data_IF_538467032727
#
_entry.id   IF_538467032727
#
_cell.length_a   1.000
_cell.length_b   1.000
_cell.length_c   1.000
_cell.angle_alpha   90.00
_cell.angle_beta   90.00
_cell.angle_gamma   90.00
#
_symmetry.space_group_name_H-M   'P 1'
#
loop_
_entity.id
_entity.type
_entity.pdbx_description
1 polymer ?
#
# COMPACT_ATOMS: atom_id res chain seq x y z
N UNK A 1 16.96 -10.25 12.73
CA UNK A 1 15.72 -10.61 12.08
C UNK A 1 16.14 -9.72 10.78
N UNK A 2 16.02 -10.09 9.72
CA UNK A 2 16.94 -9.45 8.48
C UNK A 2 16.00 -8.18 8.14
N UNK A 3 16.30 -6.69 7.38
CA UNK A 3 15.85 -5.93 7.10
C UNK A 3 14.73 -6.17 6.31
N UNK A 4 14.11 -7.27 5.40
CA UNK A 4 13.45 -8.00 4.53
C UNK A 4 12.18 -7.67 5.35
N UNK A 5 11.73 -8.08 6.80
CA UNK A 5 10.62 -8.61 7.27
C UNK A 5 9.87 -7.75 7.53
N UNK A 6 10.44 -5.90 7.92
CA UNK A 6 9.68 -4.68 8.42
C UNK A 6 8.82 -4.17 7.49
N UNK A 7 9.57 -4.66 6.03
CA UNK A 7 8.51 -3.45 4.77
C UNK A 7 7.67 -4.44 4.29
N UNK A 8 6.94 -3.16 3.17
CA UNK A 8 6.07 -4.28 2.05
C UNK A 8 6.88 -4.80 1.08
N UNK A 9 7.40 -5.61 0.46
CA UNK A 9 7.92 -6.23 -0.39
C UNK A 9 8.26 -5.66 -2.04
N UNK A 10 7.28 -4.66 -1.80
CA UNK A 10 6.78 -3.93 -3.13
C UNK A 10 7.23 -2.04 -2.81
N UNK A 11 7.49 -2.17 -1.67
CA UNK A 11 7.75 -0.50 -1.07
C UNK A 11 8.73 -0.21 -2.20
N UNK A 12 9.96 -0.32 -2.94
CA UNK A 12 10.69 0.22 -3.73
C UNK A 12 9.77 1.14 -5.31
N UNK A 13 9.08 0.03 -5.72
CA UNK A 13 7.90 0.62 -6.45
C UNK A 13 6.93 1.58 -5.98
N UNK A 14 6.48 1.64 -5.06
CA UNK A 14 4.99 2.29 -4.39
C UNK A 14 5.11 3.53 -3.83
N UNK A 15 4.30 4.12 -4.59
CA UNK A 15 4.28 5.48 -4.58
C UNK A 15 3.99 6.28 -3.51
N UNK A 16 3.29 5.54 -2.11
CA UNK A 16 3.39 6.02 -1.14
C UNK A 16 4.39 5.93 -0.65
N UNK A 17 5.71 4.48 -0.67
CA UNK A 17 6.65 4.77 -0.22
C UNK A 17 7.57 6.14 -0.78
N UNK A 18 7.49 6.03 -1.88
CA UNK A 18 8.32 7.11 -2.60
C UNK A 18 7.86 8.14 -1.80
N UNK A 19 6.54 8.55 -1.94
CA UNK A 19 6.47 10.06 -1.52
C UNK A 19 5.53 11.02 -2.49
N UNK A 20 5.33 9.98 -3.81
CA UNK A 20 4.83 10.44 -4.45
C UNK A 20 3.11 10.46 -4.75
N UNK A 21 2.33 9.72 -3.48
CA UNK A 21 1.10 9.25 -3.53
C UNK A 21 0.51 10.78 -2.99
N UNK A 22 1.02 11.68 -1.75
CA UNK A 22 0.11 12.36 -1.13
C UNK A 22 1.42 13.38 -1.01
N UNK A 23 0.34 14.80 -1.19
CA UNK A 23 1.08 15.97 -1.22
C UNK A 23 2.09 16.60 0.34
N UNK A 24 0.96 16.17 1.63
CA UNK A 24 0.89 16.06 2.34
C UNK A 24 2.43 14.87 3.20
N UNK A 25 3.50 15.20 3.26
CA UNK A 25 4.72 14.54 3.87
C UNK A 25 4.17 13.93 5.38
N UNK A 26 3.49 14.67 6.44
CA UNK A 26 2.84 13.98 7.25
C UNK A 26 2.18 13.35 7.26
N UNK A 27 0.55 13.54 6.51
CA UNK A 27 -0.37 12.71 5.55
C UNK A 27 0.68 11.37 5.57
N UNK A 28 1.99 11.21 4.80
CA UNK A 28 2.67 9.87 4.11
C UNK A 28 3.24 9.57 5.53
N UNK A 29 3.36 10.07 6.09
CA UNK A 29 4.46 9.25 7.27
C UNK A 29 3.13 8.50 7.94
N UNK A 30 2.31 9.00 8.22
CA UNK A 30 1.19 8.55 8.98
C UNK A 30 0.97 7.42 7.92
N UNK A 31 0.40 7.12 6.94
CA UNK A 31 0.03 6.37 6.27
C UNK A 31 1.12 5.00 5.95
N UNK A 32 2.58 5.68 5.67
CA UNK A 32 3.40 4.44 6.23
C UNK A 32 3.91 3.66 7.14
N UNK A 33 3.09 4.32 8.58
CA UNK A 33 3.49 3.96 9.67
C UNK A 33 2.17 2.24 10.01
N UNK A 34 1.07 3.07 9.36
CA UNK A 34 0.10 2.36 9.26
C UNK A 34 -0.24 1.04 8.50
N UNK A 35 0.43 1.20 7.39
CA UNK A 35 0.47 -0.03 6.02
C UNK A 35 2.05 -0.71 5.93
N UNK A 36 2.95 0.21 5.72
CA UNK A 36 4.10 -0.26 5.20
C UNK A 36 5.34 -0.63 6.42
N UNK A 37 5.55 -0.04 7.52
CA UNK A 37 6.63 0.02 8.80
C UNK A 37 5.63 -1.26 9.72
N UNK A 38 3.94 -1.73 9.95
CA UNK A 38 3.66 -1.96 11.19
C UNK A 38 3.59 -3.57 10.44
N UNK A 39 4.89 -4.34 9.94
CA UNK A 39 4.76 -5.64 8.93
C UNK A 39 3.99 -5.99 8.56
N UNK A 40 3.87 -7.28 8.46
CA UNK A 40 2.81 -8.48 7.46
C UNK A 40 1.43 -7.79 8.37
N UNK A 41 0.90 -7.71 9.56
CA UNK A 41 -0.25 -6.95 9.91
C UNK A 41 -0.72 -5.10 8.65
N UNK A 42 0.30 -4.96 8.93
CA UNK A 42 0.25 -3.19 8.14
C UNK A 42 -0.08 -3.58 6.39
N UNK A 43 0.64 -4.50 5.93
CA UNK A 43 0.70 -4.48 4.71
C UNK A 43 -0.45 -5.46 3.94
N UNK A 44 -0.93 -6.43 5.15
CA UNK A 44 -1.93 -7.30 4.70
C UNK A 44 -3.41 -6.78 4.87
N UNK A 45 -3.26 -5.52 5.34
CA UNK A 45 -5.01 -4.59 5.19
C UNK A 45 -4.84 -3.36 4.27
N UNK A 46 -3.11 -2.98 3.77
CA UNK A 46 -3.25 -2.29 2.56
C UNK A 46 -3.78 -2.67 1.11
N UNK A 47 -4.86 -1.89 0.78
CA UNK A 47 -5.06 -2.36 -0.20
C UNK A 47 -4.48 -2.36 -1.47
N UNK A 48 -3.42 -1.72 -2.08
CA UNK A 48 -3.14 -1.63 -2.80
C UNK A 48 -2.01 -2.88 -2.91
N UNK A 49 -1.47 -3.34 -1.25
CA UNK A 49 -0.82 -4.31 -1.49
C UNK A 49 -1.79 -5.71 -1.93
N UNK A 50 -2.97 -5.79 -1.57
CA UNK A 50 -3.82 -6.72 -2.18
C UNK A 50 -3.69 -7.19 -2.96
N UNK A 51 -4.42 -5.62 -3.92
CA UNK A 51 -4.02 -6.08 -5.25
C UNK A 51 -2.98 -6.90 -6.09
N UNK A 52 -1.79 -5.92 -5.69
CA UNK A 52 -0.84 -6.66 -6.46
C UNK A 52 -0.21 -7.78 -5.56
N UNK A 53 -0.95 -8.23 -5.25
CA UNK A 53 -0.62 -10.30 -4.37
C UNK A 53 -1.55 -10.64 -5.57
N UNK A 54 -2.87 -10.24 -6.09
CA UNK A 54 -3.30 -10.79 -7.01
C UNK A 54 -3.15 -10.58 -8.42
N UNK A 55 -1.95 -10.11 -8.97
CA UNK A 55 -1.35 -9.53 -9.87
C UNK A 55 -1.74 -8.26 -10.51
N UNK A 56 -2.51 -7.10 -9.75
CA UNK A 56 -2.76 -6.11 -10.66
C UNK A 56 -1.95 -5.16 -9.97
N UNK A 57 -1.58 -3.83 -10.58
CA UNK A 57 -1.21 -2.77 -10.83
C UNK A 57 -1.85 -1.44 -10.14
N UNK A 58 -2.08 -1.16 -8.99
CA UNK A 58 -3.11 -0.33 -8.49
C UNK A 58 -3.28 1.05 -8.95
N UNK A 59 -3.90 1.71 -9.99
CA UNK A 59 -4.26 2.84 -9.81
C UNK A 59 -4.17 3.85 -9.04
N UNK A 60 -3.64 5.50 -9.65
CA UNK A 60 -3.05 5.68 -8.43
C UNK A 60 -4.02 6.71 -7.90
N UNK A 61 -5.12 6.56 -7.80
CA UNK A 61 -6.39 6.91 -6.82
C UNK A 61 -6.54 6.03 -5.74
N UNK A 62 -6.43 4.76 -5.86
CA UNK A 62 -6.46 3.84 -4.91
C UNK A 62 -5.60 4.04 -3.87
N UNK A 63 -6.28 4.25 -2.88
CA UNK A 63 -5.39 4.43 -1.35
C UNK A 63 -5.11 3.06 -0.59
N UNK A 64 -4.42 3.15 0.47
CA UNK A 64 -4.16 2.30 1.01
C UNK A 64 -5.36 1.41 1.87
N UNK A 65 -5.90 2.72 1.96
CA UNK A 65 -7.19 2.74 2.85
C UNK A 65 -8.60 2.40 2.44
N UNK A 66 -8.86 1.95 1.00
CA UNK A 66 -10.02 1.95 0.38
C UNK A 66 -10.76 0.97 0.55
N UNK A 67 -12.25 1.71 0.86
CA UNK A 67 -13.27 0.81 1.86
C UNK A 67 -13.99 -0.13 0.73
N UNK A 68 -13.78 -0.37 -0.28
CA UNK A 68 -14.15 -0.66 -1.39
C UNK A 68 -13.07 -2.53 -1.38
N UNK A 69 -13.64 -3.81 -1.69
CA UNK A 69 -13.28 -4.62 -1.58
C UNK A 69 -12.11 -4.50 -2.89
N UNK A 70 -11.20 -5.91 -2.35
CA UNK A 70 -10.35 -5.92 -3.57
C UNK A 70 -10.82 -6.19 -5.10
N UNK A 71 -11.65 -7.24 -4.72
CA UNK A 71 -13.13 -7.66 -5.88
C UNK A 71 -13.75 -6.75 -6.18
N UNK A 72 -14.30 -5.67 -5.65
CA UNK A 72 -15.07 -4.44 -5.80
C UNK A 72 -14.47 -3.56 -7.13
N UNK A 73 -12.74 -2.88 -6.24
CA UNK A 73 -11.59 -2.18 -7.21
C UNK A 73 -11.20 -3.38 -8.70
N UNK A 74 -11.24 -4.46 -8.51
CA UNK A 74 -10.66 -5.52 -9.67
C UNK A 74 -11.90 -5.23 -10.82
N UNK A 75 -13.48 -5.10 -10.53
CA UNK A 75 -14.36 -4.78 -11.23
C UNK A 75 -14.77 -3.74 -12.07
N UNK A 76 -13.56 -2.14 -11.64
CA UNK A 76 -13.71 -1.44 -11.85
C UNK A 76 -12.39 -0.77 -12.78
N UNK A 77 -11.59 -1.70 -13.01
CA UNK A 77 -10.19 -1.82 -13.55
C UNK A 77 -10.45 -1.72 -15.43
#
# INVERSE_FOLDING_TARGET
MSDNEKYCPKHETCPLFQGEMLASKKAQKIYMRLYCTAGEKGRNRCRRFQLVQKGYTPAEDIMPNDDRSVEAIIRDL
#
